data_IF_294194172328
#
_entry.id   IF_294194172328
#
_cell.length_a   1.000
_cell.length_b   1.000
_cell.length_c   1.000
_cell.angle_alpha   90.00
_cell.angle_beta   90.00
_cell.angle_gamma   90.00
#
_symmetry.space_group_name_H-M   'P 1'
#
loop_
_entity.id
_entity.type
_entity.pdbx_description
1 polymer ?
#
# COMPACT_ATOMS: atom_id res chain seq x y z
N UNK A 1 31.83 5.88 -13.14
CA UNK A 1 30.14 6.07 -13.37
C UNK A 1 29.28 5.12 -13.35
N UNK A 2 28.43 4.72 -12.77
CA UNK A 2 27.58 4.13 -12.53
C UNK A 2 26.57 4.19 -13.46
N UNK A 3 25.85 3.31 -14.67
CA UNK A 3 25.24 3.56 -15.44
C UNK A 3 23.98 3.32 -14.56
N UNK A 4 23.09 4.71 -14.89
CA UNK A 4 21.66 4.99 -14.22
C UNK A 4 20.77 3.83 -15.09
N UNK A 5 20.54 2.70 -14.25
CA UNK A 5 19.69 1.56 -14.47
C UNK A 5 18.69 2.20 -15.33
N UNK A 6 17.94 2.94 -16.14
CA UNK A 6 17.33 3.31 -16.67
C UNK A 6 15.56 2.05 -16.47
N UNK A 7 15.62 1.73 -15.41
CA UNK A 7 14.43 0.67 -15.37
C UNK A 7 13.20 0.88 -16.00
N UNK A 8 12.62 -0.32 -17.13
CA UNK A 8 11.45 -0.07 -17.70
C UNK A 8 9.98 0.17 -16.88
N UNK A 9 9.84 1.25 -16.07
CA UNK A 9 8.92 1.99 -14.99
C UNK A 9 7.95 1.96 -15.90
N UNK A 10 6.40 1.50 -16.22
CA UNK A 10 5.59 2.14 -17.31
C UNK A 10 5.34 3.64 -17.56
N UNK A 11 6.00 3.84 -18.98
CA UNK A 11 6.68 5.26 -19.17
C UNK A 11 5.58 5.98 -18.80
N UNK A 12 5.52 6.94 -17.97
CA UNK A 12 4.51 8.60 -17.83
C UNK A 12 2.76 8.14 -17.70
N UNK A 13 2.77 6.72 -18.36
CA UNK A 13 1.22 7.05 -17.98
C UNK A 13 0.36 6.52 -16.72
N UNK A 14 1.60 6.17 -15.64
CA UNK A 14 0.68 5.95 -14.19
C UNK A 14 2.16 6.01 -13.56
N UNK A 15 3.02 6.97 -13.44
CA UNK A 15 3.97 7.18 -12.91
C UNK A 15 3.29 8.39 -11.16
N UNK A 16 4.74 8.78 -10.63
CA UNK A 16 4.02 9.25 -9.29
C UNK A 16 3.30 10.76 -9.29
N UNK A 17 3.68 10.84 -10.06
CA UNK A 17 2.89 12.43 -10.35
C UNK A 17 1.85 12.10 -10.91
N UNK A 18 1.22 10.92 -11.71
CA UNK A 18 0.00 10.24 -12.33
C UNK A 18 -0.72 9.97 -10.92
N UNK A 19 -0.53 9.08 -10.38
CA UNK A 19 -1.23 8.67 -9.19
C UNK A 19 -1.83 9.90 -8.02
N UNK A 20 -0.21 10.68 -7.61
CA UNK A 20 -1.00 11.73 -6.99
C UNK A 20 -2.13 12.64 -7.46
N UNK A 21 -1.75 12.75 -8.92
CA UNK A 21 -2.98 13.40 -9.69
C UNK A 21 -4.49 12.79 -9.27
N UNK A 22 -4.21 11.55 -9.59
CA UNK A 22 -5.21 10.36 -9.75
C UNK A 22 -5.93 10.85 -8.15
N UNK A 23 -5.00 10.51 -7.01
CA UNK A 23 -5.54 10.59 -5.61
C UNK A 23 -6.04 11.84 -5.37
N UNK A 24 -6.00 12.87 -6.07
CA UNK A 24 -6.22 14.78 -6.08
C UNK A 24 -7.60 14.33 -6.04
N UNK A 25 -8.31 14.28 -7.62
CA UNK A 25 -9.29 14.04 -8.17
C UNK A 25 -10.27 12.96 -7.23
N UNK A 26 -9.75 12.38 -6.37
CA UNK A 26 -11.05 11.70 -5.53
C UNK A 26 -11.36 12.19 -4.51
N UNK A 27 -12.65 11.99 -3.93
CA UNK A 27 -13.27 12.77 -2.42
C UNK A 27 -12.58 11.40 -1.45
N UNK A 28 -12.08 12.39 -0.39
CA UNK A 28 -11.56 11.78 0.96
C UNK A 28 -11.80 10.34 0.73
N UNK A 29 -13.02 9.78 1.31
CA UNK A 29 -13.42 8.48 1.49
C UNK A 29 -12.67 7.66 -0.24
N UNK A 30 -13.22 8.15 -0.43
CA UNK A 30 -12.88 7.28 -2.02
C UNK A 30 -11.12 6.74 -2.15
N UNK A 31 -10.51 7.87 -2.14
CA UNK A 31 -9.12 7.84 -2.00
C UNK A 31 -8.71 6.84 -0.33
N UNK A 32 -9.28 7.08 0.29
CA UNK A 32 -8.79 6.16 1.35
C UNK A 32 -9.34 4.96 1.30
N UNK A 33 -10.71 4.37 0.59
CA UNK A 33 -10.94 2.97 0.04
C UNK A 33 -10.04 2.85 -1.05
N UNK A 34 -9.31 3.34 -2.13
CA UNK A 34 -8.76 3.29 -3.06
C UNK A 34 -7.23 3.04 -2.27
N UNK A 35 -6.59 3.62 -1.65
CA UNK A 35 -5.12 3.23 -1.03
C UNK A 35 -5.34 1.90 0.05
N UNK A 36 -6.15 2.02 0.31
CA UNK A 36 -6.92 0.81 1.42
C UNK A 36 -6.73 -0.74 0.68
N UNK A 37 -7.30 -0.77 -0.40
CA UNK A 37 -7.77 -1.66 -1.27
C UNK A 37 -6.05 -1.97 -2.04
N UNK A 38 -5.13 -1.13 -2.22
CA UNK A 38 -3.69 -1.35 -2.66
C UNK A 38 -2.83 -1.73 -1.91
N UNK A 39 -3.08 -1.60 -0.61
CA UNK A 39 -2.26 -2.14 0.61
C UNK A 39 -2.87 -3.10 0.93
N UNK A 40 -4.24 -3.57 0.74
CA UNK A 40 -4.40 -5.32 1.19
C UNK A 40 -4.14 -5.97 0.05
N UNK A 41 -3.99 -6.00 -1.06
CA UNK A 41 -3.64 -6.55 -2.15
C UNK A 41 -2.34 -6.99 -2.03
N UNK A 42 -1.26 -6.09 -1.59
CA UNK A 42 -0.10 -5.47 -1.43
C UNK A 42 0.32 -7.14 -0.32
N UNK A 43 -0.27 -6.56 0.98
CA UNK A 43 -0.06 -7.43 1.79
C UNK A 43 -0.62 -9.05 1.68
N UNK A 44 -1.34 -9.38 0.56
CA UNK A 44 -1.72 -10.98 0.36
C UNK A 44 -0.56 -11.44 0.04
N UNK A 45 -0.10 -10.30 -1.63
CA UNK A 45 1.38 -10.65 -2.43
C UNK A 45 2.50 -10.98 -1.17
N UNK A 46 2.77 -10.13 -0.69
CA UNK A 46 3.69 -10.33 0.56
C UNK A 46 3.55 -11.10 1.39
N UNK A 47 2.67 -11.83 1.57
CA UNK A 47 2.34 -13.11 2.33
C UNK A 47 2.69 -13.98 1.45
N UNK A 48 2.47 -14.34 0.34
CA UNK A 48 2.58 -15.56 -0.77
C UNK A 48 3.91 -15.57 -0.46
N UNK A 49 4.01 -16.55 -0.61
CA UNK A 49 5.12 -17.34 -1.09
C UNK A 49 4.99 -18.18 -2.25
N UNK A 50 6.07 -17.58 -3.43
CA UNK A 50 5.95 -18.33 -4.86
C UNK A 50 5.90 -19.71 -5.07
N UNK A 51 7.31 -19.95 -4.14
CA UNK A 51 7.79 -21.42 -4.23
C UNK A 51 6.98 -22.20 -4.09
N UNK A 52 6.66 -22.14 -1.98
CA UNK A 52 5.79 -23.08 -1.80
C UNK A 52 4.46 -22.76 -2.01
N UNK A 53 4.30 -22.23 -2.94
CA UNK A 53 2.62 -21.90 -3.32
C UNK A 53 1.78 -21.63 -1.87
N UNK A 54 1.98 -21.32 -1.40
CA UNK A 54 0.60 -20.95 -0.10
C UNK A 54 1.50 -19.91 1.07
N UNK A 55 0.57 -19.23 1.88
CA UNK A 55 0.96 -18.37 2.61
C UNK A 55 2.37 -18.77 3.49
N UNK A 56 2.99 -17.62 3.50
CA UNK A 56 4.31 -17.70 4.67
C UNK A 56 3.59 -17.86 5.73
N UNK A 57 3.98 -18.59 6.94
CA UNK A 57 3.57 -18.64 8.16
C UNK A 57 4.15 -18.05 9.26
N UNK A 58 5.64 -17.47 8.66
CA UNK A 58 6.25 -16.61 9.38
C UNK A 58 5.68 -15.05 9.00
N UNK A 59 5.59 -14.59 7.99
CA UNK A 59 4.85 -13.05 7.42
C UNK A 59 3.49 -13.49 8.25
N UNK A 60 2.96 -13.92 8.25
CA UNK A 60 1.40 -14.02 9.13
C UNK A 60 1.25 -14.00 10.44
N UNK A 61 2.77 -14.97 11.19
CA UNK A 61 2.68 -14.51 12.34
C UNK A 61 3.48 -12.97 12.57
N UNK A 62 4.13 -12.58 11.61
CA UNK A 62 4.52 -10.67 11.75
C UNK A 62 3.48 -9.71 12.59
N UNK A 63 3.93 -9.27 13.78
CA UNK A 63 2.95 -7.96 14.27
C UNK A 63 2.39 -6.90 13.34
N UNK A 64 3.83 -6.55 12.22
CA UNK A 64 3.62 -5.67 11.28
C UNK A 64 2.70 -6.02 10.29
N UNK A 65 2.83 -7.41 9.62
CA UNK A 65 2.04 -7.66 8.59
C UNK A 65 0.63 -7.74 8.93
N UNK A 66 0.26 -8.33 10.53
CA UNK A 66 -1.37 -8.33 10.79
C UNK A 66 -1.75 -6.78 11.37
N UNK A 67 -1.01 -5.91 11.67
CA UNK A 67 -1.61 -4.65 11.64
C UNK A 67 -1.82 -4.01 10.74
N UNK A 68 -0.61 -4.13 9.55
CA UNK A 68 -1.18 -3.65 8.21
C UNK A 68 -2.29 -4.18 7.46
N UNK A 69 -2.43 -5.53 7.56
CA UNK A 69 -3.99 -5.76 7.19
C UNK A 69 -5.07 -5.33 7.67
N UNK A 70 -4.88 -5.00 9.48
CA UNK A 70 -5.88 -4.16 10.63
C UNK A 70 -6.14 -3.05 10.28
N UNK A 71 -5.28 -2.25 9.25
CA UNK A 71 -5.52 -0.89 8.85
C UNK A 71 -6.34 -1.08 7.74
N UNK A 72 -5.76 -1.72 6.57
CA UNK A 72 -6.34 -1.70 5.28
C UNK A 72 -7.64 -2.42 4.70
N UNK A 73 -8.26 -3.24 5.50
CA UNK A 73 -9.23 -3.70 5.12
C UNK A 73 -10.19 -3.46 5.71
N UNK A 74 -10.77 -2.76 6.71
CA UNK A 74 -11.70 -1.54 7.42
C UNK A 74 -11.42 -0.25 6.21
N UNK A 75 -10.38 -0.06 5.78
CA UNK A 75 -10.19 1.38 4.43
C UNK A 75 -10.77 0.48 3.89
N UNK A 76 -10.85 -0.61 2.64
CA UNK A 76 -11.11 -0.71 1.84
C UNK A 76 -12.13 -1.72 1.76
N UNK A 77 -12.80 -1.77 2.19
CA UNK A 77 -14.64 -2.23 2.38
C UNK A 77 -15.34 -0.58 2.84
N UNK A 78 -14.81 0.66 2.72
CA UNK A 78 -15.87 1.48 2.78
C UNK A 78 -16.51 1.38 4.25
N UNK A 79 -15.51 0.91 4.56
CA UNK A 79 -15.93 1.06 6.52
C UNK A 79 -16.05 2.04 7.16
N UNK A 80 -17.13 2.67 7.45
CA UNK A 80 -18.12 3.45 7.91
C UNK A 80 -17.20 3.93 8.90
N UNK A 81 -16.39 4.48 9.72
CA UNK A 81 -15.91 5.08 10.16
C UNK A 81 -16.71 5.44 11.76
N UNK A 82 -18.26 4.58 11.50
CA UNK A 82 -18.74 4.34 13.03
C UNK A 82 -18.08 3.93 14.17
N UNK A 83 -17.05 3.17 13.61
CA UNK A 83 -16.31 2.60 14.62
C UNK A 83 -15.11 3.51 15.10
N UNK A 84 -14.81 4.32 14.34
CA UNK A 84 -13.70 5.42 14.89
C UNK A 84 -12.90 5.16 15.58
N UNK A 85 -13.53 5.65 17.02
CA UNK A 85 -12.65 5.09 18.63
C UNK A 85 -11.51 3.99 18.15
N UNK A 86 -12.44 2.29 17.55
CA UNK A 86 -11.43 0.98 17.41
C UNK A 86 -10.59 1.27 16.70
N UNK A 87 -11.22 2.28 14.95
CA UNK A 87 -10.12 2.32 13.92
C UNK A 87 -8.79 3.31 14.53
N UNK A 88 -8.61 4.38 15.64
CA UNK A 88 -7.87 4.79 16.34
C UNK A 88 -6.82 4.03 17.05
N UNK A 89 -7.85 3.21 17.60
CA UNK A 89 -6.69 2.30 18.62
C UNK A 89 -6.12 1.25 17.82
N UNK A 90 -6.67 0.98 16.56
CA UNK A 90 -5.95 0.03 15.68
C UNK A 90 -4.43 0.73 15.34
N UNK A 91 -4.50 1.97 14.93
CA UNK A 91 -3.74 3.15 14.34
C UNK A 91 -3.10 3.36 15.45
N UNK A 92 -3.12 3.82 16.82
CA UNK A 92 -2.20 4.04 17.73
C UNK A 92 -1.47 2.74 17.82
N UNK A 93 -2.05 1.22 17.81
CA UNK A 93 -1.22 0.18 18.01
C UNK A 93 0.10 0.02 17.04
N UNK A 94 -0.87 0.50 15.43
CA UNK A 94 0.34 0.36 14.61
C UNK A 94 1.32 1.34 14.51
N UNK A 95 1.21 2.45 15.03
CA UNK A 95 2.17 3.35 15.62
C UNK A 95 3.27 2.61 16.70
N UNK A 96 2.80 1.98 17.60
CA UNK A 96 3.75 1.05 18.24
C UNK A 96 4.58 0.48 17.94
N UNK A 97 4.26 -0.71 16.70
CA UNK A 97 4.22 -2.10 15.97
C UNK A 97 5.42 -1.51 15.34
N UNK A 98 5.56 0.04 14.21
CA UNK A 98 6.61 0.34 13.20
C UNK A 98 7.63 1.13 14.42
N UNK A 99 7.19 1.23 15.64
CA UNK A 99 8.46 1.88 16.73
C UNK A 99 8.84 1.01 17.33
N UNK A 100 8.30 0.10 17.61
CA UNK A 100 9.60 -1.16 18.31
C UNK A 100 9.80 -2.30 17.63
N UNK A 101 9.49 -2.54 16.16
CA UNK A 101 9.74 -3.49 14.86
C UNK A 101 10.39 -3.01 13.92
N UNK A 102 10.63 -1.32 13.79
CA UNK A 102 11.02 -0.83 12.12
C UNK A 102 10.27 -1.27 11.39
N UNK A 103 10.45 -0.10 10.05
CA UNK A 103 9.45 -0.12 8.94
C UNK A 103 10.71 -0.95 7.40
N UNK A 104 11.94 -1.23 8.06
CA UNK A 104 12.48 -2.39 7.15
C UNK A 104 12.23 -3.19 6.43
N UNK A 105 12.68 -3.86 5.49
CA UNK A 105 12.33 -5.51 4.55
C UNK A 105 10.52 -4.88 4.17
N UNK A 106 10.27 -6.05 3.44
CA UNK A 106 8.89 -6.16 2.64
C UNK A 106 7.61 -5.86 3.15
N UNK A 107 7.81 -6.45 4.52
CA UNK A 107 6.62 -6.78 5.78
C UNK A 107 6.71 -4.92 6.58
N UNK A 108 7.86 -4.43 6.71
CA UNK A 108 8.03 -3.69 7.52
C UNK A 108 7.59 -2.17 6.77
N UNK A 109 7.84 -1.93 5.28
CA UNK A 109 7.23 -1.15 4.30
C UNK A 109 5.84 -1.54 3.91
N UNK A 110 5.50 -1.84 3.97
CA UNK A 110 3.60 -2.65 4.53
C UNK A 110 3.27 -1.83 5.72
N UNK A 111 4.00 -2.05 6.49
CA UNK A 111 3.15 -1.73 8.15
C UNK A 111 4.03 -0.02 8.17
N UNK A 112 4.77 0.48 7.21
CA UNK A 112 4.90 2.21 6.92
C UNK A 112 3.79 2.66 5.90
N UNK A 113 3.39 1.99 5.15
CA UNK A 113 2.09 2.31 3.93
C UNK A 113 1.14 2.35 4.82
N UNK A 114 0.75 1.23 5.84
CA UNK A 114 -0.25 1.58 6.65
C UNK A 114 -0.36 2.89 8.06
N UNK A 115 0.75 3.10 8.26
CA UNK A 115 0.80 4.30 9.27
C UNK A 115 0.80 5.32 8.27
N UNK A 116 0.81 5.70 7.67
CA UNK A 116 0.52 6.55 6.14
C UNK A 116 -0.82 6.59 6.00
N UNK A 117 -1.37 5.83 6.04
CA UNK A 117 -2.88 5.36 5.84
C UNK A 117 -3.88 5.59 7.38
N UNK A 118 -3.47 5.28 8.06
CA UNK A 118 -3.71 5.59 9.42
C UNK A 118 -4.00 7.21 10.12
N UNK A 119 -2.46 7.77 9.29
CA UNK A 119 -2.72 9.03 10.24
C UNK A 119 -3.81 10.06 8.75
N UNK A 120 -4.01 9.56 7.08
CA UNK A 120 -4.81 9.95 6.33
C UNK A 120 -6.07 10.14 6.91
N UNK A 121 -6.53 8.72 7.36
CA UNK A 121 -7.77 8.24 7.80
C UNK A 121 -8.21 9.09 9.07
N UNK A 122 -7.77 9.43 10.07
CA UNK A 122 -7.81 9.71 11.55
C UNK A 122 -7.41 11.44 11.86
N UNK A 123 -6.18 12.01 10.50
CA UNK A 123 -6.27 13.49 10.75
C UNK A 123 -6.49 14.00 9.31
N UNK A 124 -7.76 14.92 10.18
CA UNK A 124 -8.02 15.70 8.91
C UNK A 124 -8.01 17.12 8.63
N UNK A 125 -6.37 17.29 9.25
CA UNK A 125 -5.82 18.56 9.08
C UNK A 125 -4.30 18.30 7.64
N UNK A 126 -3.94 16.84 7.88
CA UNK A 126 -2.68 16.40 6.49
C UNK A 126 -3.16 16.62 5.40
N UNK A 127 -1.62 16.97 4.84
CA UNK A 127 -1.71 16.83 3.67
C UNK A 127 -1.59 15.10 2.69
N UNK A 128 -3.46 15.13 2.57
CA UNK A 128 -4.34 14.26 2.63
C UNK A 128 -3.37 13.42 1.29
N UNK A 129 -3.43 14.50 0.29
CA UNK A 129 -2.88 14.04 -1.32
C UNK A 129 -1.03 13.37 -1.25
N UNK A 130 0.00 14.29 -0.30
CA UNK A 130 0.90 13.93 -0.17
C UNK A 130 0.39 12.63 0.56
N UNK A 131 0.35 12.50 1.90
CA UNK A 131 0.87 10.89 2.66
C UNK A 131 -0.55 9.45 1.75
N UNK A 132 -1.63 10.01 1.09
CA UNK A 132 -2.12 8.71 0.47
C UNK A 132 -0.91 8.45 -0.75
N UNK A 133 0.14 8.90 -1.38
CA UNK A 133 0.47 8.67 -2.43
C UNK A 133 1.49 8.41 -1.96
N UNK A 134 2.48 8.65 -0.85
CA UNK A 134 3.42 7.96 -0.64
C UNK A 134 3.04 6.92 0.14
N UNK A 135 1.61 6.38 0.73
CA UNK A 135 1.54 5.37 1.30
C UNK A 135 1.30 4.30 0.23
N UNK A 136 0.78 4.69 -1.03
CA UNK A 136 0.60 3.47 -2.09
C UNK A 136 2.49 3.92 -3.11
N UNK A 137 3.30 4.44 -2.57
CA UNK A 137 4.43 4.53 -3.14
C UNK A 137 5.21 3.11 -2.12
N UNK A 138 4.89 3.41 -0.97
CA UNK A 138 5.68 2.25 0.24
C UNK A 138 4.59 0.70 -0.39
N UNK A 139 3.50 0.79 -0.41
CA UNK A 139 2.82 -0.61 -0.66
C UNK A 139 3.47 -1.11 -1.87
N UNK A 140 3.84 -0.34 -2.97
CA UNK A 140 4.47 -0.68 -4.35
C UNK A 140 6.03 -1.18 -3.92
N UNK A 141 6.68 -0.33 -3.07
CA UNK A 141 8.08 -1.08 -2.61
C UNK A 141 8.43 -2.32 -1.87
N UNK A 142 6.92 -2.43 -1.21
CA UNK A 142 6.88 -3.33 -0.45
C UNK A 142 7.20 -4.99 -1.37
N UNK A 143 6.24 -4.74 -2.30
CA UNK A 143 5.91 -5.90 -3.18
C UNK A 143 7.58 -6.01 -3.98
N UNK A 144 7.91 -5.59 -4.43
CA UNK A 144 8.78 -5.37 -5.33
C UNK A 144 9.92 -5.98 -4.34
N UNK A 145 10.05 -5.38 -3.27
CA UNK A 145 11.16 -5.94 -2.36
C UNK A 145 10.80 -7.25 -1.84
N UNK A 146 9.92 -7.77 -1.93
CA UNK A 146 9.50 -8.75 -1.46
C UNK A 146 9.53 -9.96 -3.03
N UNK A 147 9.59 -9.53 -4.25
CA UNK A 147 10.14 -9.68 -4.96
C UNK A 147 11.49 -10.21 -5.49
N UNK A 148 12.22 -9.19 -5.08
CA UNK A 148 14.51 -9.36 -5.12
C UNK A 148 14.34 -10.45 -3.99
N UNK A 149 13.58 -10.34 -2.69
CA UNK A 149 14.01 -11.79 -1.75
C UNK A 149 13.76 -13.00 -2.47
N UNK A 150 12.63 -12.67 -3.09
CA UNK A 150 12.28 -14.39 -3.90
C UNK A 150 13.55 -14.87 -4.97
N UNK A 151 14.53 -13.67 -5.65
CA UNK A 151 15.15 -13.89 -6.26
C UNK A 151 14.59 -13.57 -8.24
N UNK A 152 13.16 -12.75 -7.98
CA UNK A 152 11.75 -12.81 -8.87
C UNK A 152 12.92 -11.19 -9.79
N UNK A 153 12.09 -11.50 -11.47
CA UNK A 153 12.85 -10.16 -11.33
C UNK A 153 11.75 -8.97 -11.15
N UNK A 154 12.61 -7.93 -10.67
CA UNK A 154 12.18 -6.82 -10.44
C UNK A 154 11.13 -5.73 -10.79
N UNK A 155 12.15 -5.46 -11.92
CA UNK A 155 11.39 -5.06 -12.96
C UNK A 155 9.99 -5.76 -13.51
N UNK A 156 9.89 -6.45 -13.63
CA UNK A 156 8.75 -7.10 -14.00
C UNK A 156 7.61 -7.31 -12.81
N UNK A 157 8.17 -7.48 -11.80
CA UNK A 157 7.43 -7.25 -10.04
C UNK A 157 6.88 -5.62 -10.13
N UNK A 158 7.78 -4.84 -10.51
CA UNK A 158 7.37 -3.28 -10.12
C UNK A 158 6.13 -3.09 -11.82
N UNK A 159 6.47 -3.41 -12.78
CA UNK A 159 5.35 -3.19 -13.78
C UNK A 159 4.30 -3.96 -13.20
N UNK A 160 3.84 -5.48 -12.94
CA UNK A 160 2.94 -5.93 -12.76
C UNK A 160 2.30 -5.16 -11.23
N UNK A 161 2.65 -4.72 -10.08
CA UNK A 161 2.33 -3.96 -9.02
C UNK A 161 1.51 -2.63 -9.79
N UNK A 162 2.82 -2.03 -10.62
CA UNK A 162 1.65 -0.81 -11.23
C UNK A 162 0.93 -0.55 -12.25
N UNK A 163 0.71 -1.92 -12.67
CA UNK A 163 -0.28 -2.22 -13.70
C UNK A 163 -1.68 -2.38 -12.79
N UNK A 164 -1.61 -3.05 -11.70
CA UNK A 164 -2.64 -3.72 -10.83
C UNK A 164 -3.29 -2.35 -10.40
N UNK A 165 -2.27 -1.16 -10.01
CA UNK A 165 -2.74 0.12 -9.12
C UNK A 165 -3.28 0.65 -10.29
N UNK A 166 -3.25 0.57 -11.34
CA UNK A 166 -3.49 1.43 -12.60
C UNK A 166 -5.13 0.91 -12.74
N UNK A 167 -4.76 -0.58 -13.09
CA UNK A 167 -6.42 -0.85 -12.92
C UNK A 167 -7.34 -0.68 -12.02
N UNK A 168 -7.09 -0.78 -10.64
CA UNK A 168 -7.71 -0.40 -9.95
C UNK A 168 -8.42 1.31 -10.18
N UNK A 169 -7.22 1.60 -10.45
CA UNK A 169 -7.81 3.26 -10.72
C UNK A 169 -9.12 3.57 -11.56
N UNK A 170 -8.84 2.69 -12.98
CA UNK A 170 -9.80 3.22 -14.04
C UNK A 170 -10.88 2.18 -13.80
N UNK A 171 -11.37 1.58 -12.59
CA UNK A 171 -12.05 1.00 -12.00
C UNK A 171 -13.10 1.84 -11.28
N UNK A 172 -12.30 3.01 -10.90
CA UNK A 172 -13.15 3.55 -10.18
C UNK A 172 -13.68 5.17 -10.82
N UNK A 173 -13.20 5.57 -11.90
CA UNK A 173 -13.27 6.37 -12.78
C UNK A 173 -15.14 6.04 -13.71
N UNK A 174 -15.61 7.12 -13.11
CA UNK A 174 -17.29 6.75 -13.50
C UNK A 174 -17.11 6.63 -15.27
N UNK A 175 -17.59 5.70 -15.62
CA UNK A 175 -18.21 5.42 -17.28
C UNK A 175 -18.72 6.55 -17.62
N UNK A 176 -18.18 7.71 -18.08
CA UNK A 176 -18.50 8.95 -18.13
C UNK A 176 -18.86 8.77 -19.99
N UNK A 177 -20.39 8.40 -19.80
CA UNK A 177 -21.12 8.08 -20.78
C UNK A 177 -22.12 9.20 -20.77
#
# INVERSE_FOLDING_TARGET
MQAALTEPTLPNLFGKRARSSFVRGLGRATALCFAGDVLLKTCNQVAFDPEAKKVDSSIAKDPRWRAAVSIALPLALWGDLRHRKVFEDRAARMNRIVRNHGAAGPVGLAAAAAQRLAAAATDLNCDQDAVLSEAIDLAIQSEVLHAAHHGRDVSRARAAVELRVLNAANALRPTMH
#
